data_IF_730789991057
#
_entry.id   IF_730789991057
#
_cell.length_a   1.000
_cell.length_b   1.000
_cell.length_c   1.000
_cell.angle_alpha   90.00
_cell.angle_beta   90.00
_cell.angle_gamma   90.00
#
_symmetry.space_group_name_H-M   'P 1'
#
loop_
_entity.id
_entity.type
_entity.pdbx_description
1 polymer ?
#
# COMPACT_ATOMS: atom_id res chain seq x y z
N UNK A 1 7.76 -2.10 11.13
CA UNK A 1 7.20 -1.18 9.72
C UNK A 1 8.02 0.45 10.05
N UNK A 2 8.91 0.80 10.97
CA UNK A 2 10.15 1.75 10.53
C UNK A 2 10.93 1.83 9.98
N UNK A 3 12.10 0.02 10.05
CA UNK A 3 12.75 -0.30 9.31
C UNK A 3 12.18 -0.47 8.09
N UNK A 4 11.13 -1.24 7.31
CA UNK A 4 10.76 -1.09 6.04
C UNK A 4 10.38 0.34 5.62
N UNK A 5 9.72 0.83 5.80
CA UNK A 5 9.92 2.24 5.49
C UNK A 5 10.98 2.81 5.19
N UNK A 6 12.07 3.18 6.02
CA UNK A 6 13.43 3.78 5.78
C UNK A 6 14.05 3.17 4.81
N UNK A 7 14.39 1.69 4.68
CA UNK A 7 14.68 0.52 3.45
C UNK A 7 13.96 1.10 2.10
N UNK A 8 13.01 1.67 2.45
CA UNK A 8 11.72 2.10 0.98
C UNK A 8 12.62 3.08 0.57
N UNK A 9 12.26 4.19 1.54
CA UNK A 9 12.53 5.76 1.28
C UNK A 9 13.73 6.06 1.60
N UNK A 10 14.78 5.57 2.03
CA UNK A 10 16.37 5.82 1.39
C UNK A 10 16.74 5.46 0.39
N UNK A 11 16.46 4.70 -0.86
CA UNK A 11 16.45 4.68 -2.07
C UNK A 11 16.42 5.73 -3.03
N UNK A 12 14.65 5.67 -2.61
CA UNK A 12 13.63 7.06 -3.05
C UNK A 12 14.77 8.75 -2.96
N UNK A 13 14.83 8.46 -2.17
CA UNK A 13 15.53 10.25 -1.81
C UNK A 13 16.48 10.26 -2.51
N UNK A 14 17.20 9.15 -2.17
CA UNK A 14 19.35 9.41 -2.71
C UNK A 14 18.78 9.37 -4.52
N UNK A 15 17.80 8.49 -5.28
CA UNK A 15 17.57 8.94 -6.42
C UNK A 15 16.88 10.17 -7.02
N UNK A 16 15.87 10.59 -6.41
CA UNK A 16 15.53 12.05 -6.19
C UNK A 16 16.69 13.17 -6.11
N UNK A 17 16.86 12.90 -4.69
CA UNK A 17 17.64 13.96 -4.39
C UNK A 17 18.81 14.19 -5.86
N UNK A 18 19.59 13.13 -6.04
CA UNK A 18 20.52 12.88 -7.26
C UNK A 18 19.66 13.48 -8.43
N UNK A 19 18.28 12.99 -8.86
CA UNK A 19 18.09 13.42 -10.21
C UNK A 19 18.45 15.66 -10.08
N UNK A 20 17.05 15.58 -8.83
CA UNK A 20 17.10 17.28 -8.81
C UNK A 20 18.75 18.18 -8.37
N UNK A 21 19.40 17.64 -8.45
CA UNK A 21 20.70 17.95 -8.07
C UNK A 21 21.35 17.83 -9.66
N UNK A 22 21.27 17.08 -10.19
CA UNK A 22 21.90 17.17 -11.49
C UNK A 22 21.07 17.54 -12.41
N UNK A 23 20.11 17.62 -12.44
CA UNK A 23 18.82 18.65 -13.00
C UNK A 23 19.07 19.93 -13.33
N UNK A 24 19.36 20.34 -12.29
CA UNK A 24 19.37 22.05 -12.10
C UNK A 24 21.72 22.01 -12.27
N UNK A 25 22.05 21.17 -12.60
CA UNK A 25 23.57 21.57 -12.28
C UNK A 25 24.27 21.44 -10.73
N UNK A 26 23.53 20.97 -10.02
CA UNK A 26 24.08 21.71 -8.65
C UNK A 26 25.45 20.22 -8.37
N UNK A 27 26.41 20.63 -8.85
CA UNK A 27 27.30 19.69 -9.18
C UNK A 27 28.54 19.30 -8.50
N UNK A 28 29.20 21.03 -7.30
CA UNK A 28 29.96 21.04 -6.41
C UNK A 28 31.07 20.27 -6.65
N UNK A 29 31.53 19.93 -8.05
CA UNK A 29 32.94 19.47 -8.62
C UNK A 29 32.99 18.34 -8.57
N UNK A 30 31.64 17.34 -8.51
CA UNK A 30 31.77 15.95 -8.66
C UNK A 30 30.62 15.64 -10.01
N UNK A 31 31.53 14.65 -10.74
CA UNK A 31 30.97 14.41 -12.49
C UNK A 31 29.33 14.12 -12.08
N UNK A 32 29.30 13.08 -11.54
CA UNK A 32 27.64 12.15 -10.82
C UNK A 32 26.53 13.35 -11.02
N UNK A 33 27.10 14.64 -10.57
CA UNK A 33 26.49 15.16 -10.03
C UNK A 33 25.90 16.36 -11.51
N UNK A 34 26.32 16.62 -12.50
CA UNK A 34 26.29 17.28 -13.61
C UNK A 34 25.48 16.90 -14.94
N UNK A 35 24.73 17.84 -15.22
CA UNK A 35 23.27 18.04 -16.10
C UNK A 35 24.48 16.49 -17.29
N UNK A 36 25.63 17.19 -18.12
CA UNK A 36 26.29 16.16 -19.02
C UNK A 36 26.14 14.93 -18.73
N UNK A 37 26.55 13.96 -17.15
CA UNK A 37 26.22 12.94 -16.57
C UNK A 37 25.03 12.07 -16.66
N UNK A 38 24.11 13.12 -16.04
CA UNK A 38 22.37 12.95 -16.27
C UNK A 38 21.74 12.66 -17.54
N UNK A 39 21.96 13.53 -18.26
CA UNK A 39 21.73 13.05 -19.80
C UNK A 39 22.05 11.96 -20.78
N UNK A 40 23.66 11.84 -20.13
CA UNK A 40 24.02 10.55 -20.36
C UNK A 40 23.54 9.32 -20.38
N UNK A 41 23.25 8.89 -18.77
CA UNK A 41 22.51 8.36 -18.15
C UNK A 41 21.13 8.31 -18.87
N UNK A 42 20.33 9.04 -19.20
CA UNK A 42 18.96 8.57 -19.74
C UNK A 42 18.92 8.28 -21.00
N UNK A 43 20.01 8.69 -21.81
CA UNK A 43 20.71 8.06 -22.78
C UNK A 43 20.44 6.73 -22.76
N UNK A 44 21.58 6.06 -21.62
CA UNK A 44 21.48 4.55 -21.60
C UNK A 44 20.78 3.72 -21.77
N UNK A 45 19.60 4.61 -20.44
CA UNK A 45 18.60 3.72 -20.07
C UNK A 45 17.59 3.43 -20.86
N UNK A 46 16.88 5.04 -22.01
CA UNK A 46 16.50 4.71 -23.07
C UNK A 46 16.60 3.61 -23.85
N UNK A 47 17.88 3.27 -24.64
CA UNK A 47 18.49 2.72 -25.59
C UNK A 47 18.33 1.26 -24.74
N UNK A 48 18.47 1.06 -23.55
CA UNK A 48 18.23 0.04 -22.86
C UNK A 48 16.56 -0.46 -22.96
N UNK A 49 15.62 0.47 -23.18
CA UNK A 49 14.64 0.35 -22.96
C UNK A 49 13.67 0.21 -24.38
N UNK A 50 14.21 0.90 -25.34
CA UNK A 50 13.98 0.79 -26.20
C UNK A 50 12.90 1.76 -26.51
N UNK A 51 12.94 2.67 -25.59
CA UNK A 51 12.69 4.06 -25.62
C UNK A 51 13.21 5.54 -25.58
N UNK A 52 12.45 6.45 -26.38
CA UNK A 52 13.31 7.80 -26.39
C UNK A 52 13.59 8.34 -24.68
N UNK A 53 15.08 8.88 -24.68
CA UNK A 53 15.17 8.92 -23.61
C UNK A 53 14.92 10.10 -22.55
N UNK A 54 13.97 10.75 -23.31
CA UNK A 54 12.76 12.47 -22.62
C UNK A 54 11.91 11.50 -21.91
N UNK A 55 11.50 10.17 -22.48
CA UNK A 55 10.12 9.92 -21.53
C UNK A 55 10.89 8.92 -20.35
N UNK A 56 11.90 8.17 -19.87
CA UNK A 56 12.54 7.94 -19.05
C UNK A 56 12.44 8.29 -17.59
N UNK A 57 12.95 9.81 -17.84
CA UNK A 57 12.20 10.54 -16.58
C UNK A 57 10.61 10.01 -15.93
N UNK A 58 9.50 10.36 -17.13
CA UNK A 58 8.41 10.52 -16.79
C UNK A 58 7.59 9.01 -16.38
N UNK A 59 8.60 7.87 -16.61
CA UNK A 59 8.00 6.26 -16.61
C UNK A 59 8.56 6.36 -14.99
N UNK A 60 9.70 6.52 -14.95
CA UNK A 60 10.55 6.68 -13.39
C UNK A 60 9.69 6.92 -12.57
N UNK A 61 9.18 8.53 -12.87
CA UNK A 61 8.32 9.23 -12.04
C UNK A 61 6.48 8.05 -11.75
N UNK A 62 6.17 7.76 -12.99
CA UNK A 62 4.77 6.97 -12.71
C UNK A 62 5.37 5.52 -12.39
N UNK A 63 6.59 4.81 -12.59
CA UNK A 63 6.93 3.74 -11.50
C UNK A 63 6.84 4.11 -9.52
N UNK A 64 7.42 5.30 -9.04
CA UNK A 64 7.68 5.54 -7.90
C UNK A 64 6.27 5.75 -7.37
N UNK A 65 5.31 6.26 -8.13
CA UNK A 65 4.17 6.79 -7.77
C UNK A 65 2.96 5.51 -7.49
N UNK A 66 3.27 4.82 -8.40
CA UNK A 66 2.33 3.42 -8.14
C UNK A 66 3.07 2.52 -7.16
N UNK A 67 4.51 2.48 -7.06
CA UNK A 67 5.08 1.73 -5.64
C UNK A 67 4.81 2.40 -4.66
N UNK A 68 4.83 4.09 -4.27
CA UNK A 68 4.65 4.87 -3.17
C UNK A 68 3.18 4.29 -2.68
N UNK A 69 1.93 3.99 -3.72
CA UNK A 69 0.49 3.83 -3.40
C UNK A 69 0.73 2.13 -2.85
N UNK A 70 1.59 1.20 -3.55
CA UNK A 70 1.28 -0.11 -3.40
C UNK A 70 1.96 -0.15 -1.24
N UNK A 71 3.74 0.73 -1.38
CA UNK A 71 3.93 0.97 -0.03
C UNK A 71 2.89 1.29 1.12
N UNK A 72 1.84 2.75 0.73
CA UNK A 72 1.37 3.23 1.67
C UNK A 72 0.17 1.95 1.97
N UNK A 73 -0.45 1.68 0.74
CA UNK A 73 -1.55 0.55 1.04
C UNK A 73 -1.02 -0.50 2.15
N UNK A 74 0.13 -1.25 1.90
CA UNK A 74 0.24 -2.28 3.12
C UNK A 74 0.59 -1.57 4.45
N UNK A 75 1.29 -0.49 4.58
CA UNK A 75 1.17 0.43 5.78
C UNK A 75 -0.14 0.79 6.30
N UNK A 76 -1.08 0.85 5.76
CA UNK A 76 -2.29 1.44 6.01
C UNK A 76 -3.00 -0.29 6.38
N UNK A 77 -2.90 -1.18 5.89
CA UNK A 77 -3.52 -2.16 6.37
C UNK A 77 -2.74 -2.75 7.62
N UNK A 78 -1.89 -2.81 7.89
CA UNK A 78 -0.89 -3.16 8.70
C UNK A 78 -1.40 -2.52 10.29
N UNK A 79 -1.23 -1.15 9.97
CA UNK A 79 -1.66 -0.40 10.76
C UNK A 79 -3.11 -0.38 11.63
N UNK A 80 -4.22 -0.74 10.42
CA UNK A 80 -5.49 -0.52 10.86
C UNK A 80 -5.74 -2.05 10.93
N UNK A 81 -5.40 -3.02 10.67
CA UNK A 81 -5.60 -4.74 11.07
C UNK A 81 -6.37 -5.12 11.22
N UNK A 82 -6.82 -4.37 12.90
CA UNK A 82 -7.62 -5.01 13.77
C UNK A 82 -9.40 -4.18 13.59
N UNK A 83 -9.21 -2.98 13.08
CA UNK A 83 -10.05 -2.39 12.61
C UNK A 83 -10.37 -2.86 11.24
N UNK A 84 -9.67 -3.21 10.07
CA UNK A 84 -10.15 -3.49 8.89
C UNK A 84 -10.95 -5.11 9.17
N UNK A 85 -9.74 -6.37 9.63
CA UNK A 85 -10.37 -7.61 10.12
C UNK A 85 -11.71 -7.73 10.95
N UNK A 86 -12.01 -6.27 11.67
CA UNK A 86 -13.33 -6.33 12.87
C UNK A 86 -14.41 -6.39 11.49
N UNK A 87 -14.13 -5.25 10.47
CA UNK A 87 -14.96 -4.96 9.44
C UNK A 87 -15.08 -5.95 8.54
N UNK A 88 -14.40 -6.52 8.00
CA UNK A 88 -14.56 -8.06 7.23
C UNK A 88 -14.94 -9.22 7.72
N UNK A 89 -14.71 -8.92 9.35
CA UNK A 89 -15.79 -10.35 9.95
C UNK A 89 -17.37 -9.61 9.90
N UNK A 90 -17.44 -8.37 10.25
CA UNK A 90 -18.90 -7.90 10.51
C UNK A 90 -19.37 -8.32 9.01
N UNK A 91 -19.09 -8.28 8.19
CA UNK A 91 -19.53 -8.02 6.99
C UNK A 91 -19.34 -9.40 5.96
N UNK A 92 -18.80 -10.71 6.89
CA UNK A 92 -18.77 -12.01 6.45
C UNK A 92 -19.72 -13.02 7.70
N UNK A 93 -19.48 -12.40 8.79
CA UNK A 93 -21.08 -13.17 10.18
C UNK A 93 -22.21 -12.32 9.94
N UNK A 94 -22.36 -11.29 8.68
CA UNK A 94 -24.17 -11.08 8.38
C UNK A 94 -24.63 -12.16 7.72
N UNK A 95 -23.90 -12.97 7.39
CA UNK A 95 -24.62 -14.14 6.57
C UNK A 95 -24.75 -15.74 7.52
N UNK A 96 -24.44 -15.37 8.67
CA UNK A 96 -25.01 -16.38 9.42
C UNK A 96 -26.65 -16.65 9.77
N UNK A 97 -27.35 -17.43 8.78
CA UNK A 97 -28.57 -17.91 8.92
C UNK A 97 -29.10 -17.52 10.31
N UNK A 98 -30.21 -16.83 11.00
CA UNK A 98 -31.12 -17.11 11.79
C UNK A 98 -31.78 -18.49 11.77
N UNK A 99 -31.06 -19.32 12.31
CA UNK A 99 -31.80 -20.45 13.27
C UNK A 99 -32.32 -20.29 13.99
N UNK A 100 -33.54 -19.65 14.29
CA UNK A 100 -34.28 -19.18 15.55
C UNK A 100 -35.11 -21.09 15.56
N UNK A 101 -34.72 -21.72 16.51
CA UNK A 101 -35.38 -22.29 16.98
C UNK A 101 -36.78 -22.33 17.95
N UNK A 102 -37.74 -21.83 16.81
CA UNK A 102 -39.12 -22.19 17.01
C UNK A 102 -39.54 -23.17 17.86
N UNK A 103 -39.10 -23.43 18.83
CA UNK A 103 -39.53 -24.86 19.71
C UNK A 103 -39.40 -24.11 21.58
N UNK A 104 -39.55 -23.58 22.03
CA UNK A 104 -40.06 -23.13 23.54
C UNK A 104 -41.50 -22.79 23.61
N UNK A 105 -42.51 -22.63 22.51
CA UNK A 105 -43.70 -21.84 23.30
C UNK A 105 -44.31 -22.80 22.94
N UNK A 106 -44.14 -24.82 23.19
CA UNK A 106 -45.29 -25.59 23.07
C UNK A 106 -45.38 -26.59 24.08
N UNK A 107 -44.48 -26.51 25.38
CA UNK A 107 -44.27 -27.82 25.95
C UNK A 107 -44.72 -27.31 27.84
N UNK A 108 -45.00 -26.45 28.22
CA UNK A 108 -44.56 -25.37 29.74
C UNK A 108 -46.18 -24.95 29.93
N UNK A 109 -47.00 -25.28 30.12
CA UNK A 109 -48.90 -25.50 30.79
C UNK A 109 -49.85 -26.25 29.97
N UNK A 110 -50.78 -26.86 30.99
CA UNK A 110 -50.83 -26.81 32.45
C UNK A 110 -51.06 -28.27 33.12
N UNK A 111 -50.62 -28.07 34.84
CA UNK A 111 -50.67 -28.95 35.70
C UNK A 111 -50.96 -28.15 37.38
N UNK A 112 -52.20 -27.19 37.24
CA UNK A 112 -52.90 -27.01 38.13
C UNK A 112 -53.88 -27.70 38.91
N UNK A 113 -53.32 -29.00 39.07
CA UNK A 113 -54.78 -29.66 40.09
C UNK A 113 -54.19 -31.02 40.96
N UNK A 114 -53.77 -30.63 41.94
CA UNK A 114 -54.45 -31.03 43.32
C UNK A 114 -53.66 -31.18 44.17
N UNK A 115 -54.52 -30.26 45.11
CA UNK A 115 -54.67 -30.48 46.51
C UNK A 115 -55.43 -31.67 46.58
N UNK A 116 -55.61 -32.39 47.76
CA UNK A 116 -56.05 -32.21 49.03
C UNK A 116 -54.90 -32.42 50.34
#
# INVERSE_FOLDING_TARGET
MKWFLILWAVPMLLLGSWYSLSFYDMNFGYRILSRELHDLVFVIYGNLLGVPAEDVPGLVLKAILVDSALVAGIVVVRYQRRRIMAFIRSMFAAEAPMDQPAEDARSTAPSLSRAP
#
